data_IF_286123222569
#
_entry.id   IF_286123222569
#
_cell.length_a   1.000
_cell.length_b   1.000
_cell.length_c   1.000
_cell.angle_alpha   90.00
_cell.angle_beta   90.00
_cell.angle_gamma   90.00
#
_symmetry.space_group_name_H-M   'P 1'
#
loop_
_entity.id
_entity.type
_entity.pdbx_description
1 polymer ?
#
# COMPACT_ATOMS: atom_id res chain seq x y z
N UNK A 2 -9.51 6.24 3.11
CA UNK A 2 -8.18 5.77 3.44
C UNK A 2 -7.14 6.73 2.93
N UNK A 3 -6.42 7.31 3.85
CA UNK A 3 -5.41 8.27 3.53
C UNK A 3 -4.06 7.60 3.20
N UNK A 4 -3.18 8.36 2.57
CA UNK A 4 -1.83 7.89 2.25
C UNK A 4 -1.01 7.63 3.50
N UNK A 5 -1.35 8.34 4.57
CA UNK A 5 -0.72 8.11 5.85
C UNK A 5 -1.22 6.82 6.46
N UNK A 6 -2.49 6.50 6.27
CA UNK A 6 -3.06 5.24 6.76
C UNK A 6 -2.34 4.09 6.08
N UNK A 7 -2.07 4.29 4.81
CA UNK A 7 -1.32 3.35 3.99
C UNK A 7 0.10 3.23 4.48
N UNK A 8 0.69 4.36 4.84
CA UNK A 8 2.08 4.41 5.30
C UNK A 8 2.27 3.67 6.63
N UNK A 9 1.18 3.32 7.28
CA UNK A 9 1.22 2.58 8.54
C UNK A 9 0.99 1.10 8.31
N UNK A 10 0.68 0.73 7.09
CA UNK A 10 0.39 -0.65 6.78
C UNK A 10 1.67 -1.46 6.62
N UNK A 11 1.60 -2.80 6.89
CA UNK A 11 2.73 -3.72 6.77
C UNK A 11 3.30 -3.74 5.35
N UNK A 12 4.53 -4.22 5.21
CA UNK A 12 5.24 -4.20 3.92
C UNK A 12 4.47 -4.94 2.84
N UNK A 13 3.92 -6.09 3.18
CA UNK A 13 3.15 -6.86 2.21
C UNK A 13 1.95 -6.05 1.73
N UNK A 14 1.41 -5.22 2.61
CA UNK A 14 0.28 -4.39 2.27
C UNK A 14 0.68 -3.30 1.36
N UNK A 15 1.88 -2.83 1.53
CA UNK A 15 2.40 -1.77 0.69
C UNK A 15 2.52 -2.28 -0.72
N UNK A 16 2.95 -3.51 -0.85
CA UNK A 16 3.11 -4.13 -2.14
C UNK A 16 1.76 -4.46 -2.73
N UNK A 17 0.94 -5.11 -1.94
CA UNK A 17 -0.36 -5.59 -2.38
C UNK A 17 -1.27 -4.45 -2.81
N UNK A 18 -1.23 -3.37 -2.08
CA UNK A 18 -2.11 -2.25 -2.35
C UNK A 18 -1.61 -1.45 -3.51
N UNK A 19 -0.31 -1.24 -3.57
CA UNK A 19 0.27 -0.57 -4.72
C UNK A 19 0.21 -1.43 -5.97
N UNK A 20 0.10 -2.73 -5.77
CA UNK A 20 -0.08 -3.69 -6.86
C UNK A 20 -1.38 -3.38 -7.62
N UNK A 21 -2.39 -2.89 -6.90
CA UNK A 21 -3.70 -2.53 -7.50
C UNK A 21 -3.52 -1.38 -8.50
N UNK A 22 -2.66 -0.44 -8.15
CA UNK A 22 -2.40 0.69 -9.02
C UNK A 22 -1.35 0.31 -10.08
N UNK A 23 -0.56 -0.69 -9.75
CA UNK A 23 0.39 -1.19 -10.69
C UNK A 23 1.81 -0.76 -10.42
N UNK A 24 2.17 -0.61 -9.17
CA UNK A 24 3.54 -0.29 -8.80
C UNK A 24 4.34 -1.56 -8.66
N UNK A 25 3.69 -2.60 -8.23
CA UNK A 25 4.31 -3.88 -8.07
C UNK A 25 3.64 -4.87 -9.00
#
# INVERSE_FOLDING_TARGET
XMTRSAFANLPLWKQQALMKEKGLFX
#
